data_IF_405058354017
#
_entry.id   IF_405058354017
#
_cell.length_a   1.000
_cell.length_b   1.000
_cell.length_c   1.000
_cell.angle_alpha   90.00
_cell.angle_beta   90.00
_cell.angle_gamma   90.00
#
_symmetry.space_group_name_H-M   'P 1'
#
loop_
_entity.id
_entity.type
_entity.pdbx_description
1 polymer ?
#
# COMPACT_ATOMS: atom_id res chain seq x y z
N UNK A 1 -24.15 -17.68 -2.73
CA UNK A 1 -23.25 -16.94 -1.52
C UNK A 1 -21.84 -17.73 -1.49
N UNK A 2 -20.91 -16.27 -2.27
CA UNK A 2 -19.36 -16.41 -2.77
C UNK A 2 -18.82 -16.69 -1.24
N UNK A 3 -18.02 -17.33 -0.64
CA UNK A 3 -17.02 -17.56 0.60
C UNK A 3 -16.44 -16.39 0.83
N UNK A 4 -16.81 -15.82 1.63
CA UNK A 4 -16.02 -14.82 1.69
C UNK A 4 -14.84 -14.84 2.84
N UNK A 5 -13.69 -15.08 2.69
CA UNK A 5 -12.68 -15.08 3.40
C UNK A 5 -12.27 -13.88 4.48
N UNK A 6 -12.00 -14.66 5.88
CA UNK A 6 -11.58 -13.37 7.18
C UNK A 6 -10.67 -12.81 6.83
N UNK A 7 -10.53 -12.05 7.84
CA UNK A 7 -9.49 -10.97 7.78
C UNK A 7 -8.01 -11.89 7.93
N UNK A 8 -8.06 -12.34 9.85
CA UNK A 8 -6.63 -13.75 9.59
C UNK A 8 -6.59 -14.94 8.36
N UNK A 9 -7.40 -15.13 7.48
CA UNK A 9 -7.11 -15.78 6.99
C UNK A 9 -6.55 -14.98 5.09
N UNK A 10 -7.55 -13.94 4.97
CA UNK A 10 -6.21 -13.01 3.93
C UNK A 10 -4.64 -12.52 4.66
N UNK A 11 -5.00 -12.61 6.02
CA UNK A 11 -3.26 -11.95 6.94
C UNK A 11 -2.66 -12.97 6.38
N UNK A 12 -2.76 -14.07 6.81
CA UNK A 12 -2.29 -15.32 6.79
C UNK A 12 -1.28 -15.86 5.38
N UNK A 13 -2.37 -16.06 4.10
CA UNK A 13 -2.36 -15.65 2.93
C UNK A 13 -1.27 -14.87 2.22
N UNK A 14 -1.23 -13.40 2.30
CA UNK A 14 -1.01 -13.05 1.46
C UNK A 14 0.51 -12.60 2.49
N UNK A 15 0.95 -12.53 3.87
CA UNK A 15 1.93 -13.13 4.67
C UNK A 15 2.69 -14.14 4.02
N UNK A 16 2.78 -15.02 3.66
CA UNK A 16 2.94 -16.54 2.91
C UNK A 16 3.59 -15.48 1.96
N UNK A 17 2.16 -15.39 0.49
CA UNK A 17 2.90 -14.64 -0.55
C UNK A 17 3.83 -14.13 -0.75
N UNK A 18 4.03 -12.98 0.69
CA UNK A 18 5.03 -11.64 0.02
C UNK A 18 6.44 -12.59 0.93
N UNK A 19 6.23 -13.74 1.53
CA UNK A 19 7.43 -14.08 2.02
C UNK A 19 8.53 -15.22 0.53
N UNK A 20 7.46 -15.79 0.10
CA UNK A 20 7.95 -16.97 -0.78
C UNK A 20 7.90 -16.53 -2.55
N UNK A 21 7.15 -15.48 -3.27
CA UNK A 21 6.83 -15.10 -4.16
C UNK A 21 8.26 -13.81 -4.76
N UNK A 22 8.97 -14.33 -5.22
CA UNK A 22 10.11 -13.39 -5.65
C UNK A 22 9.59 -12.52 -6.34
N UNK A 23 8.22 -12.43 -7.42
CA UNK A 23 8.40 -11.38 -8.07
C UNK A 23 7.58 -10.12 -7.05
N UNK A 24 7.42 -9.91 -6.01
CA UNK A 24 7.12 -9.17 -5.02
C UNK A 24 8.18 -7.87 -5.09
N UNK A 25 9.50 -9.16 -4.97
CA UNK A 25 10.98 -8.16 -4.46
C UNK A 25 11.35 -7.34 -5.35
N UNK A 26 11.31 -7.16 -6.65
CA UNK A 26 11.78 -5.84 -7.43
C UNK A 26 10.31 -5.81 -8.51
N UNK A 27 9.27 -5.42 -7.77
CA UNK A 27 8.01 -4.96 -8.78
C UNK A 27 8.70 -3.73 -9.35
N UNK A 28 7.95 -3.02 -10.03
CA UNK A 28 7.78 -1.73 -10.37
C UNK A 28 6.42 -0.71 -9.60
N UNK A 29 6.69 0.73 -9.63
CA UNK A 29 5.88 1.11 -9.16
C UNK A 29 4.93 0.90 -10.20
N UNK A 30 3.31 0.92 -9.84
CA UNK A 30 1.79 0.54 -10.50
C UNK A 30 2.06 1.97 -11.79
N UNK A 31 1.94 0.93 -12.97
CA UNK A 31 1.78 2.02 -14.46
C UNK A 31 0.74 2.86 -14.16
N UNK A 32 -0.36 2.16 -13.70
CA UNK A 32 -1.79 3.04 -13.39
C UNK A 32 -1.35 4.39 -12.49
N UNK A 33 -0.12 4.57 -11.79
CA UNK A 33 0.18 5.87 -10.86
C UNK A 33 1.34 6.64 -11.69
N UNK A 34 1.76 5.74 -12.24
CA UNK A 34 3.27 6.68 -12.80
C UNK A 34 2.93 6.92 -14.12
N UNK A 35 1.82 6.37 -14.95
CA UNK A 35 1.65 7.42 -16.26
C UNK A 35 0.16 8.38 -16.03
N UNK A 36 -0.13 8.38 -14.59
CA UNK A 36 -1.09 9.51 -14.76
C UNK A 36 -0.55 10.50 -13.07
N UNK A 37 0.38 10.78 -13.51
CA UNK A 37 1.58 11.68 -12.61
C UNK A 37 0.51 13.24 -12.40
N UNK A 38 0.48 13.36 -13.68
CA UNK A 38 -0.60 14.54 -14.33
C UNK A 38 -1.46 15.31 -13.43
N UNK A 39 -2.38 13.80 -12.55
CA UNK A 39 -3.75 14.07 -11.50
C UNK A 39 -2.83 14.13 -10.07
N UNK A 40 -2.00 14.07 -9.52
CA UNK A 40 -1.25 13.91 -8.49
C UNK A 40 -1.27 15.36 -8.36
N UNK A 41 -1.32 16.04 -6.85
CA UNK A 41 -1.35 17.25 -6.36
C UNK A 41 0.36 17.54 -6.81
N UNK A 42 1.13 18.59 -6.50
CA UNK A 42 2.29 18.51 -6.29
C UNK A 42 2.34 18.76 -4.95
N UNK A 43 1.74 18.39 -3.71
CA UNK A 43 2.16 17.94 -2.27
C UNK A 43 0.58 17.54 -1.71
N UNK A 44 0.81 17.28 -0.68
CA UNK A 44 -0.46 16.65 0.34
C UNK A 44 -0.10 14.88 0.84
N UNK A 45 -1.78 15.15 1.02
CA UNK A 45 -1.67 13.41 2.01
C UNK A 45 -2.44 12.37 1.25
N UNK A 46 -1.73 11.10 1.37
CA UNK A 46 -2.05 10.15 0.20
C UNK A 46 -2.32 8.77 1.23
N UNK A 47 -4.04 8.24 1.15
CA UNK A 47 -3.79 7.10 1.68
C UNK A 47 -3.50 6.14 0.46
N UNK A 48 -2.48 4.96 0.55
CA UNK A 48 -1.95 3.82 -0.22
C UNK A 48 -2.57 2.86 0.77
N UNK A 49 -3.28 2.00 -0.41
CA UNK A 49 -4.37 0.96 0.10
C UNK A 49 -4.30 -0.56 -0.45
N UNK A 50 -4.01 -1.14 -0.03
CA UNK A 50 -3.00 -2.39 -0.38
C UNK A 50 -1.60 -2.08 -0.97
N UNK A 51 -0.94 -1.59 -0.51
CA UNK A 51 0.54 -1.01 -1.21
C UNK A 51 1.66 -2.11 -1.15
N UNK A 52 1.52 -3.37 -0.58
CA UNK A 52 2.31 -4.39 -0.58
C UNK A 52 3.78 -3.62 -0.07
N UNK A 53 4.64 -4.02 -0.48
CA UNK A 53 6.20 -4.13 -0.65
C UNK A 53 6.57 -2.83 -0.64
N UNK A 54 5.56 -0.81 -1.02
CA UNK A 54 6.14 0.14 -0.88
C UNK A 54 6.32 0.57 -2.09
N UNK A 55 6.16 -0.17 -2.81
CA UNK A 55 6.81 0.47 -4.48
C UNK A 55 6.18 1.45 -5.11
N UNK A 56 4.82 1.53 -4.68
CA UNK A 56 3.98 2.89 -5.30
C UNK A 56 4.01 3.88 -4.24
N UNK A 57 4.31 3.48 -2.56
CA UNK A 57 4.39 4.29 -1.83
C UNK A 57 5.78 5.12 -1.53
N UNK A 58 6.73 4.20 -2.49
CA UNK A 58 8.35 4.67 -3.04
C UNK A 58 7.76 6.11 -3.36
N UNK A 59 7.30 5.51 -4.68
CA UNK A 59 7.29 6.51 -5.80
C UNK A 59 6.56 7.87 -5.26
N UNK A 60 5.36 7.72 -4.82
CA UNK A 60 4.74 8.84 -4.63
C UNK A 60 5.37 10.08 -3.59
N UNK A 61 6.23 9.17 -2.48
CA UNK A 61 6.90 10.24 -1.29
C UNK A 61 7.95 10.70 -2.40
N UNK A 62 8.64 10.65 -3.42
CA UNK A 62 9.42 10.87 -4.12
C UNK A 62 8.85 12.23 -5.12
N UNK A 63 7.62 12.15 -5.40
CA UNK A 63 6.74 12.79 -6.04
C UNK A 63 6.33 13.91 -5.31
N UNK A 64 6.71 14.40 -3.97
CA UNK A 64 6.61 15.50 -2.72
C UNK A 64 5.19 15.36 -1.71
N UNK A 65 4.59 13.88 -1.69
CA UNK A 65 3.35 14.09 -0.96
C UNK A 65 3.97 12.98 -0.07
N UNK A 66 3.14 12.97 0.84
CA UNK A 66 3.24 12.27 2.40
C UNK A 66 1.59 11.51 2.49
N UNK A 67 3.18 10.15 2.30
CA UNK A 67 2.28 9.12 2.27
C UNK A 67 1.84 7.84 3.58
N UNK A 68 0.32 7.53 3.95
CA UNK A 68 -0.16 6.11 4.62
C UNK A 68 -0.51 5.02 3.94
N UNK A 69 0.55 4.28 4.21
CA UNK A 69 0.57 3.01 3.21
C UNK A 69 -0.61 2.08 4.26
N UNK A 70 -1.60 1.10 3.85
CA UNK A 70 -2.34 0.84 4.93
C UNK A 70 -2.25 -0.97 3.67
N UNK A 71 -1.44 -2.19 4.61
CA UNK A 71 -1.68 -3.71 3.79
C UNK A 71 -2.09 -4.22 5.56
N UNK A 72 -2.75 -5.66 4.72
CA UNK A 72 -2.88 -6.43 5.94
C UNK A 72 -2.39 -7.51 5.65
N UNK A 73 -0.88 -7.40 5.19
CA UNK A 73 0.54 -7.95 5.33
C UNK A 73 1.27 -6.98 6.28
N UNK A 74 1.34 -7.96 7.33
CA UNK A 74 2.69 -7.62 8.22
C UNK A 74 4.12 -7.68 7.73
N UNK A 75 4.19 -8.68 6.77
CA UNK A 75 5.34 -9.25 6.10
C UNK A 75 5.63 -7.91 5.10
N UNK A 76 4.36 -7.55 4.28
CA UNK A 76 4.43 -6.68 3.33
C UNK A 76 5.25 -5.37 3.49
N UNK A 77 4.57 -5.01 4.36
CA UNK A 77 4.97 -3.50 5.41
C UNK A 77 6.53 -3.84 6.23
N UNK A 78 6.43 -4.31 6.78
CA UNK A 78 7.88 -4.59 6.96
C UNK A 78 9.36 -4.78 6.02
N UNK A 79 8.96 -5.03 4.37
CA UNK A 79 9.99 -5.09 3.40
C UNK A 79 9.82 -3.23 3.17
N UNK A 80 8.37 -3.17 3.14
CA UNK A 80 8.25 -1.81 2.44
C UNK A 80 8.99 -0.57 3.87
N UNK A 81 9.06 -0.93 4.81
CA UNK A 81 9.42 0.13 5.91
C UNK A 81 10.97 0.06 6.02
N UNK A 82 11.74 -1.24 5.61
CA UNK A 82 13.24 -1.90 5.41
C UNK A 82 13.69 -0.37 4.76
N UNK A 83 12.78 -0.66 3.20
CA UNK A 83 13.18 0.05 2.13
C UNK A 83 13.03 1.97 2.23
N UNK A 84 11.83 2.44 2.77
CA UNK A 84 11.63 3.40 2.91
C UNK A 84 11.04 3.74 4.30
N UNK A 85 11.97 4.30 5.24
CA UNK A 85 11.69 4.50 6.75
C UNK A 85 10.88 5.42 6.90
N UNK A 86 10.66 6.43 6.12
CA UNK A 86 10.01 8.08 6.31
C UNK A 86 8.40 7.76 6.12
N UNK A 87 8.38 6.94 5.54
CA UNK A 87 6.63 6.45 5.78
C UNK A 87 6.18 6.03 6.09
N UNK A 88 4.78 6.01 6.54
CA UNK A 88 3.96 5.75 7.27
C UNK A 88 3.16 4.33 7.00
N UNK A 89 3.42 3.20 8.04
CA UNK A 89 2.86 2.10 7.64
C UNK A 89 1.90 1.34 8.46
N UNK A 90 0.42 1.13 7.77
CA UNK A 90 -0.83 0.65 9.23
C UNK A 90 -1.03 -1.02 8.60
N UNK A 91 -0.81 -1.68 9.50
CA UNK A 91 -1.13 -3.29 8.98
C UNK A 91 -2.79 -3.12 9.30
N UNK A 92 -3.36 -2.87 8.93
CA UNK A 92 -4.98 -3.35 8.77
C UNK A 92 -5.80 -4.12 7.60
N UNK A 93 -6.44 -4.71 7.81
CA UNK A 93 -7.77 -4.73 6.99
C UNK A 93 -8.70 -3.44 6.13
N UNK A 94 -8.15 -3.37 5.14
CA UNK A 94 -9.23 -2.03 4.22
C UNK A 94 -10.52 -2.42 4.22
N UNK A 95 -11.17 -3.11 4.45
CA UNK A 95 -12.94 -3.62 5.24
C UNK A 95 -12.91 -2.67 6.68
N UNK A 96 -12.14 -2.18 7.59
CA UNK A 96 -11.72 -1.40 8.56
C UNK A 96 -10.79 -0.86 8.92
N UNK A 97 -10.59 0.48 8.19
CA UNK A 97 -9.66 1.32 7.84
C UNK A 97 -9.66 2.39 9.33
N UNK A 98 -8.47 1.61 10.27
CA UNK A 98 -8.47 1.95 11.28
C UNK A 98 -7.95 3.98 11.86
N UNK A 99 -8.32 4.66 10.65
CA UNK A 99 -8.18 6.09 10.57
C UNK A 99 -9.45 6.50 10.98
N UNK A 100 -8.98 7.70 11.71
CA UNK A 100 -10.81 8.38 11.56
C UNK A 100 -11.14 9.26 10.03
N UNK A 101 -11.91 9.95 10.31
CA UNK A 101 -12.73 10.59 8.91
C UNK A 101 -11.00 11.36 8.69
N UNK A 102 -10.35 11.36 7.91
CA UNK A 102 -9.52 11.91 7.41
C UNK A 102 -9.76 12.81 6.23
N UNK A 103 -8.87 13.86 5.95
CA UNK A 103 -9.03 14.21 4.44
C UNK A 103 -7.63 14.02 4.03
N UNK A 104 -7.64 13.09 2.82
CA UNK A 104 -6.40 13.03 1.87
C UNK A 104 -7.09 13.57 0.63
N UNK A 105 -5.89 13.93 0.06
CA UNK A 105 -6.16 14.73 -1.21
C UNK A 105 -5.86 13.86 -2.50
N UNK A 106 -5.42 12.64 -2.09
CA UNK A 106 -5.29 11.26 -2.93
C UNK A 106 -5.64 10.00 -2.09
N UNK A 107 -6.48 9.18 -2.36
CA UNK A 107 -6.69 7.79 -2.26
C UNK A 107 -6.38 6.74 -3.28
N UNK A 108 -5.14 6.28 -3.16
CA UNK A 108 -4.37 5.21 -3.80
C UNK A 108 -4.75 3.56 -3.69
N UNK A 109 -5.32 2.84 -4.83
CA UNK A 109 -5.76 1.54 -4.78
C UNK A 109 -5.46 0.91 -5.86
N UNK A 110 -4.72 0.10 -6.20
CA UNK A 110 -3.90 -0.39 -7.22
C UNK A 110 -4.20 -2.08 -7.49
N UNK A 111 -4.93 -2.90 -7.17
CA UNK A 111 -5.05 -4.34 -7.27
C UNK A 111 -5.29 -5.21 -8.32
N UNK A 112 -4.68 -4.80 -9.33
CA UNK A 112 -4.77 -5.26 -11.00
C UNK A 112 -3.28 -5.35 -11.40
#
# INVERSE_FOLDING_TARGET
MTDRKTAPDSAAKWNERYRTDTKFTDAPARSLITSNTNLLPASGRVLEIAGGMGKTTDFLQCSGLDVIELDISLTALQFARQKNPLAYYIVADARHIPLKTQKFDVVCNSIF
#
